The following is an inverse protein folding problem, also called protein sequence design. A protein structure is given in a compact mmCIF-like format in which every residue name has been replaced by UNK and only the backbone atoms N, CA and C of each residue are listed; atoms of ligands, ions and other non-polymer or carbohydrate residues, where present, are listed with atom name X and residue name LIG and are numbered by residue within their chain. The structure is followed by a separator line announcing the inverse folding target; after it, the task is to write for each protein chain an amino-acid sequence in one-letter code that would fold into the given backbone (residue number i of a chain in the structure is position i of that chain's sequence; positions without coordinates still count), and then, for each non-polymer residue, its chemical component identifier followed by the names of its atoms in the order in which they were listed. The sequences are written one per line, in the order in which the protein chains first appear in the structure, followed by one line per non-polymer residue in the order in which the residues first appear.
data_IF_598730194241
#
_entry.id   IF_598730194241
#
_cell.length_a   1.000
_cell.length_b   1.000
_cell.length_c   1.000
_cell.angle_alpha   90.00
_cell.angle_beta   90.00
_cell.angle_gamma   90.00
#
_symmetry.space_group_name_H-M   'P 1'
#
loop_
_entity.id
_entity.type
_entity.pdbx_description
1 polymer ?
#
# COMPACT_ATOMS: atom_id res chain seq x y z
N UNK A 1 -50.61 -46.10 1.00
CA UNK A 1 -49.90 -45.43 2.34
C UNK A 1 -49.17 -44.31 1.64
N UNK A 2 -49.77 -43.32 2.06
CA UNK A 2 -49.85 -41.92 0.81
C UNK A 2 -48.82 -40.60 1.77
N UNK A 3 -47.44 -40.47 0.72
CA UNK A 3 -47.10 -38.95 0.44
C UNK A 3 -46.59 -38.05 1.70
N UNK A 4 -45.37 -37.82 1.36
CA UNK A 4 -44.87 -36.30 2.07
C UNK A 4 -43.64 -36.77 3.70
N UNK A 5 -42.59 -37.03 3.25
CA UNK A 5 -41.39 -35.92 2.01
C UNK A 5 -41.34 -34.48 3.19
N UNK A 6 -40.76 -34.88 4.12
CA UNK A 6 -40.73 -33.53 5.17
C UNK A 6 -39.27 -33.06 4.38
N UNK A 7 -39.04 -31.94 3.50
CA UNK A 7 -38.17 -31.13 3.36
C UNK A 7 -37.50 -30.19 4.45
N UNK A 8 -36.66 -30.31 4.71
CA UNK A 8 -35.60 -29.94 5.48
C UNK A 8 -35.95 -27.97 4.90
N UNK A 9 -36.30 -27.29 5.60
CA UNK A 9 -36.14 -25.59 4.98
C UNK A 9 -35.04 -24.89 6.24
N UNK A 10 -33.73 -25.45 5.65
CA UNK A 10 -32.69 -24.86 6.29
C UNK A 10 -32.86 -23.13 5.80
N UNK A 11 -33.36 -22.30 6.46
CA UNK A 11 -33.51 -20.83 6.18
C UNK A 11 -32.01 -20.21 6.58
N UNK A 12 -30.76 -20.86 5.51
CA UNK A 12 -29.34 -19.90 5.64
C UNK A 12 -29.59 -18.15 5.74
N UNK A 13 -30.49 -17.53 6.41
CA UNK A 13 -30.42 -16.24 6.35
C UNK A 13 -28.94 -15.61 6.41
N UNK A 14 -27.76 -15.25 5.39
CA UNK A 14 -26.67 -14.63 5.41
C UNK A 14 -26.79 -13.76 5.74
N UNK A 15 -27.17 -13.18 7.04
CA UNK A 15 -27.28 -11.30 7.68
C UNK A 15 -25.67 -11.07 6.77
N UNK A 16 -25.77 -10.44 5.81
CA UNK A 16 -24.68 -9.28 5.29
C UNK A 16 -24.59 -8.17 6.39
N UNK A 17 -24.10 -8.89 7.04
CA UNK A 17 -23.42 -8.11 7.89
C UNK A 17 -21.87 -6.92 6.88
N UNK A 18 -22.33 -6.22 6.69
CA UNK A 18 -21.25 -4.81 6.12
C UNK A 18 -20.05 -5.14 6.91
N UNK A 19 -19.48 -5.91 6.56
CA UNK A 19 -17.83 -5.48 7.18
C UNK A 19 -17.64 -3.88 7.41
N UNK A 20 -17.33 -3.15 8.47
CA UNK A 20 -16.74 -2.17 8.57
C UNK A 20 -15.26 -2.05 8.05
N UNK A 21 -15.11 -1.35 6.49
CA UNK A 21 -13.32 -1.57 5.84
C UNK A 21 -12.98 -0.40 6.65
N UNK A 22 -11.92 -1.78 7.50
CA UNK A 22 -10.66 -1.03 7.93
C UNK A 22 -9.44 -0.84 6.89
N UNK A 23 -8.66 -0.12 7.31
CA UNK A 23 -7.47 0.38 6.31
C UNK A 23 -6.91 -1.00 6.83
N UNK A 24 -6.35 -1.46 5.69
CA UNK A 24 -5.20 -2.79 5.75
C UNK A 24 -4.15 -2.26 4.91
N UNK A 25 -2.99 -2.58 6.14
CA UNK A 25 -1.17 -2.02 5.42
C UNK A 25 -0.72 -3.51 5.69
N UNK A 26 0.36 -3.42 4.54
CA UNK A 26 1.02 -4.23 3.96
C UNK A 26 2.37 -4.23 3.20
N UNK A 27 3.37 -5.34 3.27
CA UNK A 27 4.61 -5.01 3.36
C UNK A 27 4.97 -6.03 2.02
N UNK A 28 4.24 -6.51 0.69
CA UNK A 28 4.47 -7.12 -0.58
C UNK A 28 4.88 -6.15 -0.82
N UNK A 29 6.10 -6.65 -1.87
CA UNK A 29 6.40 -5.95 -3.18
C UNK A 29 7.35 -6.75 -4.38
N UNK A 30 7.02 -6.22 -5.23
CA UNK A 30 8.21 -7.02 -6.34
C UNK A 30 9.40 -6.21 -6.23
N UNK A 31 10.66 -6.36 -7.55
CA UNK A 31 11.82 -5.77 -7.55
C UNK A 31 11.60 -5.26 -9.39
N UNK A 32 11.85 -3.89 -9.17
CA UNK A 32 11.57 -3.11 -10.30
C UNK A 32 11.98 -1.76 -10.05
N UNK A 33 11.95 -0.88 -11.16
CA UNK A 33 12.32 0.29 -10.92
C UNK A 33 13.11 0.97 -9.84
N UNK A 34 14.44 0.62 -10.63
CA UNK A 34 15.24 1.06 -9.14
C UNK A 34 15.41 0.52 -8.00
N UNK A 35 14.41 -0.60 -7.79
CA UNK A 35 14.08 -1.14 -6.37
C UNK A 35 12.77 -1.97 -5.63
N UNK A 36 11.96 -1.43 -4.95
CA UNK A 36 10.87 -2.01 -4.40
C UNK A 36 9.95 -1.30 -4.94
N UNK A 37 8.81 -2.16 -5.72
CA UNK A 37 7.75 -1.15 -6.20
C UNK A 37 6.49 -2.19 -6.01
N UNK A 38 5.63 -1.50 -6.37
CA UNK A 38 3.80 -2.20 -6.00
C UNK A 38 4.05 -3.54 -6.52
N UNK A 39 3.23 -5.04 -5.99
CA UNK A 39 2.96 -5.70 -6.43
C UNK A 39 1.92 -6.30 -7.43
N UNK A 40 1.03 -5.14 -7.70
CA UNK A 40 -0.31 -4.86 -8.02
C UNK A 40 -0.10 -4.29 -9.26
N UNK A 41 -0.78 -5.42 -10.62
CA UNK A 41 -0.95 -4.64 -11.74
C UNK A 41 -2.36 -3.46 -11.60
N UNK A 42 -2.49 -2.87 -13.03
CA UNK A 42 -3.21 -1.58 -13.37
C UNK A 42 -3.16 -0.42 -12.29
N UNK A 43 -2.29 -0.29 -11.45
CA UNK A 43 -1.89 0.74 -11.12
C UNK A 43 -1.14 1.99 -11.40
N UNK A 44 -1.26 3.29 -11.21
CA UNK A 44 -0.41 4.36 -11.76
C UNK A 44 0.62 4.28 -10.93
N UNK A 45 2.15 4.33 -11.72
CA UNK A 45 3.46 4.42 -10.52
C UNK A 45 4.54 5.69 -10.82
N UNK A 46 4.40 6.24 -9.93
CA UNK A 46 5.42 7.57 -10.60
C UNK A 46 6.73 6.82 -9.53
N UNK A 47 7.50 7.27 -10.31
CA UNK A 47 9.40 6.53 -10.18
C UNK A 47 10.09 8.14 -9.91
N UNK A 48 9.55 8.75 -10.43
CA UNK A 48 10.65 10.37 -10.16
C UNK A 48 11.19 10.57 -11.38
N UNK A 49 11.64 9.45 -11.88
CA UNK A 49 13.09 9.40 -13.45
C UNK A 49 12.89 10.44 -13.95
N UNK A 50 11.70 10.16 -14.61
CA UNK A 50 11.28 11.26 -15.72
C UNK A 50 10.89 12.65 -15.78
N UNK A 51 11.28 13.35 -16.51
CA UNK A 51 11.80 14.81 -16.30
C UNK A 51 10.57 15.43 -16.22
N UNK A 52 9.39 15.14 -16.22
CA UNK A 52 7.73 15.26 -16.07
C UNK A 52 7.22 14.39 -15.39
N UNK A 53 7.15 14.82 -14.01
CA UNK A 53 5.56 14.01 -13.08
C UNK A 53 4.63 13.99 -13.25
N UNK A 54 4.02 12.73 -13.09
CA UNK A 54 2.47 12.72 -13.96
C UNK A 54 1.88 13.41 -12.81
N UNK A 55 2.18 13.91 -11.16
CA UNK A 55 1.17 14.20 -10.98
C UNK A 55 1.99 15.86 -10.35
N UNK A 56 1.13 16.81 -9.97
CA UNK A 56 1.09 18.32 -9.73
C UNK A 56 1.80 18.23 -8.25
N UNK A 57 2.73 18.58 -7.88
CA UNK A 57 3.35 18.51 -6.36
C UNK A 57 3.68 20.02 -5.92
N UNK A 58 3.28 20.15 -4.59
CA UNK A 58 3.24 21.72 -4.36
C UNK A 58 4.23 21.48 -3.06
N UNK A 59 4.73 22.65 -1.91
CA UNK A 59 5.01 22.77 -0.93
C UNK A 59 6.32 22.60 -0.75
N UNK A 60 7.16 22.05 -0.10
CA UNK A 60 8.60 22.07 -0.13
C UNK A 60 9.01 20.68 -0.14
N UNK A 61 9.79 20.35 -1.27
CA UNK A 61 10.17 18.95 -1.87
C UNK A 61 11.43 19.50 -3.24
N UNK A 62 12.05 18.01 -3.29
CA UNK A 62 12.96 17.96 -4.16
C UNK A 62 13.29 16.63 -4.54
N UNK A 63 13.54 16.94 -5.84
CA UNK A 63 13.60 14.78 -6.37
C UNK A 63 15.12 14.88 -6.66
N UNK A 64 15.61 14.29 -5.84
CA UNK A 64 16.94 14.07 -6.17
C UNK A 64 17.47 12.52 -6.34
N UNK A 65 19.14 12.12 -6.47
CA UNK A 65 19.29 10.85 -6.41
C UNK A 65 20.89 10.58 -5.22
N UNK A 66 20.91 9.47 -5.16
CA UNK A 66 21.87 9.43 -4.30
C UNK A 66 20.95 9.48 -2.67
N UNK A 67 22.85 9.69 -2.10
CA UNK A 67 22.25 9.65 -0.36
C UNK A 67 23.57 11.30 -0.03
N UNK A 68 22.70 12.46 0.86
CA UNK A 68 24.00 13.35 0.90
C UNK A 68 23.52 13.61 2.96
N UNK A 69 24.71 13.46 3.47
CA UNK A 69 24.67 13.81 4.78
C UNK A 69 24.10 15.26 5.29
N UNK A 70 23.01 14.41 6.16
CA UNK A 70 22.56 15.58 6.69
C UNK A 70 21.15 16.46 5.67
N UNK A 71 21.21 15.68 4.67
CA UNK A 71 20.20 16.74 3.67
C UNK A 71 18.70 15.23 3.61
N UNK A 72 19.58 13.72 3.20
CA UNK A 72 18.65 13.31 2.67
C UNK A 72 19.26 11.77 1.89
N UNK A 73 18.48 10.71 2.06
CA UNK A 73 19.32 9.43 1.90
C UNK A 73 18.10 8.87 1.25
N UNK A 74 19.04 8.03 -0.18
CA UNK A 74 17.88 7.06 -0.71
C UNK A 74 17.44 5.87 -0.06
N UNK A 75 16.12 5.94 -0.64
CA UNK A 75 15.51 4.67 -0.07
C UNK A 75 16.42 3.23 -0.43
N UNK A 76 16.56 1.99 0.68
CA UNK A 76 17.22 0.90 0.97
C UNK A 76 16.58 -0.48 0.23
N UNK A 77 16.88 -1.57 -0.09
CA UNK A 77 16.19 -2.11 -0.56
C UNK A 77 17.36 -3.51 -0.49
N UNK A 78 16.45 -4.82 -0.50
CA UNK A 78 17.09 -6.30 -0.54
C UNK A 78 17.12 -6.87 -2.01
N UNK A 79 18.10 -6.78 -2.85
CA UNK A 79 17.57 -7.30 -4.15
C UNK A 79 18.21 -8.96 -4.35
N UNK A 80 17.40 -9.74 -2.90
CA UNK A 80 17.82 -11.23 -2.92
C UNK A 80 19.22 -11.26 -2.62
N UNK A 81 20.08 -10.73 -2.89
CA UNK A 81 22.06 -10.88 -2.61
C UNK A 81 22.47 -10.32 -1.17
N UNK A 82 21.88 -8.43 -1.44
CA UNK A 82 22.76 -7.66 -0.42
C UNK A 82 21.40 -6.43 -0.28
N UNK A 83 21.82 -6.18 0.50
CA UNK A 83 21.28 -4.54 0.79
C UNK A 83 21.86 -3.14 0.10
N UNK A 84 21.04 -2.47 -0.83
CA UNK A 84 21.52 -1.79 -1.79
C UNK A 84 20.75 -0.54 -1.28
N UNK A 85 21.38 0.67 -2.13
CA UNK A 85 20.54 2.15 -1.71
C UNK A 85 20.05 2.27 -3.41
N UNK A 86 19.09 2.47 -3.58
CA UNK A 86 18.28 3.15 -4.70
C UNK A 86 19.38 4.20 -5.32
N UNK A 87 19.04 3.69 -6.78
CA UNK A 87 20.06 4.30 -7.51
C UNK A 87 19.82 5.41 -8.75
N UNK A 88 18.35 5.36 -8.31
CA UNK A 88 17.45 6.01 -9.36
C UNK A 88 17.02 7.44 -8.65
N UNK A 89 15.90 7.83 -9.01
CA UNK A 89 15.45 9.22 -8.78
C UNK A 89 14.23 9.30 -7.68
N UNK A 90 14.03 9.81 -6.45
CA UNK A 90 13.25 9.48 -5.77
C UNK A 90 12.83 11.36 -4.90
N UNK A 91 11.58 11.09 -4.58
CA UNK A 91 10.90 12.43 -4.16
C UNK A 91 11.99 12.21 -1.87
N UNK A 92 12.51 13.63 -1.85
CA UNK A 92 12.41 13.63 -0.85
C UNK A 92 11.81 15.22 0.06
N UNK A 93 11.54 15.36 0.73
CA UNK A 93 10.90 16.33 1.60
C UNK A 93 12.17 16.77 2.69
N UNK A 94 12.70 17.88 2.33
CA UNK A 94 14.04 18.21 3.06
C UNK A 94 13.86 17.97 4.70
N UNK A 95 15.30 18.02 5.11
CA UNK A 95 15.44 18.19 5.98
C UNK A 95 15.21 19.21 6.89
N UNK A 96 14.94 20.20 6.36
CA UNK A 96 15.06 21.94 6.44
C UNK A 96 14.37 22.22 7.54
N UNK A 97 13.96 22.05 8.80
CA UNK A 97 12.82 22.30 9.36
C UNK A 97 12.58 24.10 9.41
N UNK A 98 13.59 24.79 8.74
CA UNK A 98 13.52 26.04 8.72
C UNK A 98 12.64 26.55 7.38
N UNK A 99 12.62 26.19 6.71
CA UNK A 99 11.68 26.04 5.31
C UNK A 99 10.36 26.00 5.46
N UNK A 100 9.39 26.56 5.79
CA UNK A 100 7.65 25.99 5.61
C UNK A 100 7.36 26.11 3.97
N UNK A 101 6.24 25.21 3.99
CA UNK A 101 5.40 24.54 5.06
C UNK A 101 7.00 22.84 4.83
N UNK A 102 6.49 21.94 5.74
CA UNK A 102 7.47 21.15 6.09
C UNK A 102 6.92 19.81 5.60
N UNK A 103 6.43 20.18 4.15
CA UNK A 103 5.68 19.03 3.59
C UNK A 103 5.62 19.52 2.26
N UNK A 104 5.41 18.30 1.68
CA UNK A 104 4.86 18.36 -0.15
C UNK A 104 3.68 17.32 -0.37
N UNK A 105 2.96 17.92 -0.87
CA UNK A 105 1.54 17.68 -1.50
C UNK A 105 1.03 17.45 -2.80
N UNK A 106 0.44 16.27 -3.22
CA UNK A 106 -0.38 16.16 -4.32
C UNK A 106 -1.67 16.11 -4.07
N UNK A 107 -2.06 17.37 -4.69
CA UNK A 107 -3.80 18.18 -3.97
C UNK A 107 -4.96 17.47 -4.88
N UNK A 108 -4.40 16.92 -5.93
CA UNK A 108 -5.91 16.46 -6.56
C UNK A 108 -4.68 14.86 -7.55
N UNK A 109 -5.08 13.44 -6.96
CA UNK A 109 -4.71 12.82 -8.51
C UNK A 109 -5.87 13.24 -9.76
N UNK A 110 -6.57 13.32 -9.81
CA UNK A 110 -7.67 13.21 -10.96
C UNK A 110 -8.91 12.41 -10.83
N UNK A 111 -9.03 11.56 -9.68
CA UNK A 111 -9.85 10.74 -9.55
C UNK A 111 -9.74 10.48 -7.67
N UNK A 112 -10.76 9.65 -7.25
CA UNK A 112 -10.79 9.27 -6.03
C UNK A 112 -10.52 8.19 -6.09
N UNK A 113 -9.52 7.29 -5.16
CA UNK A 113 -8.29 6.08 -5.28
C UNK A 113 -8.59 5.23 -3.81
N UNK A 114 -8.88 4.27 -3.91
CA UNK A 114 -9.03 3.24 -2.62
C UNK A 114 -7.60 2.55 -2.20
N UNK A 115 -6.61 2.24 -3.11
CA UNK A 115 -5.09 1.99 -3.02
C UNK A 115 -3.81 3.15 -3.36
N UNK A 116 -3.22 3.16 -1.89
CA UNK A 116 -2.00 3.61 -2.84
C UNK A 116 -1.15 2.91 -2.05
N UNK A 117 0.27 3.10 -2.62
CA UNK A 117 1.40 1.93 -2.66
C UNK A 117 2.71 3.06 -2.63
N UNK A 118 3.71 2.84 -1.61
CA UNK A 118 4.64 3.98 -1.29
C UNK A 118 6.24 2.88 -0.70
N UNK A 119 7.50 3.02 -2.02
CA UNK A 119 8.82 2.12 -1.23
C UNK A 119 9.31 3.97 -0.16
N UNK A 120 8.92 3.93 1.20
CA UNK A 120 9.56 4.09 2.00
C UNK A 120 10.60 4.19 2.74
N UNK A 121 11.83 4.95 2.31
CA UNK A 121 13.38 4.67 2.85
C UNK A 121 13.00 5.36 4.19
N UNK A 122 14.28 5.23 5.23
CA UNK A 122 14.05 5.48 6.63
C UNK A 122 12.84 5.93 7.46
N UNK A 123 12.20 5.02 7.38
CA UNK A 123 11.11 5.16 8.31
C UNK A 123 11.42 5.27 9.57
N UNK A 124 10.38 6.56 10.28
CA UNK A 124 10.65 7.11 11.48
C UNK A 124 9.78 7.64 12.09
N UNK A 125 9.71 8.01 13.26
CA UNK A 125 8.45 9.12 13.83
C UNK A 125 8.13 10.03 14.02
N UNK A 126 8.60 11.45 12.90
CA UNK A 126 8.74 12.47 12.61
C UNK A 126 8.31 12.82 11.29
N UNK A 127 8.22 11.59 10.45
CA UNK A 127 7.55 11.22 9.05
C UNK A 127 6.16 10.97 9.31
N UNK A 128 5.31 11.48 8.44
CA UNK A 128 3.85 11.39 8.11
C UNK A 128 3.63 11.33 6.89
N UNK A 129 2.21 10.51 6.64
CA UNK A 129 1.41 10.57 5.68
C UNK A 129 -0.12 11.00 5.68
N UNK A 130 -0.53 12.11 5.49
CA UNK A 130 -2.03 12.45 5.28
C UNK A 130 -2.55 11.90 4.14
N UNK A 131 -3.97 11.44 4.36
CA UNK A 131 -4.77 11.08 3.18
C UNK A 131 -6.12 11.81 3.14
N UNK A 132 -6.51 12.77 2.04
CA UNK A 132 -7.87 13.48 1.85
C UNK A 132 -8.27 13.36 0.91
N UNK A 133 -9.98 13.01 0.97
CA UNK A 133 -10.85 13.06 0.25
C UNK A 133 -11.34 14.91 -0.06
N UNK A 134 -11.88 15.53 -0.77
CA UNK A 134 -12.47 16.84 -0.81
C UNK A 134 -11.94 17.71 0.12
N UNK A 135 -10.79 17.95 0.62
CA UNK A 135 -10.03 18.27 1.66
C UNK A 135 -10.49 17.92 2.94
N UNK A 136 -11.04 16.85 3.01
CA UNK A 136 -11.27 16.45 4.55
C UNK A 136 -10.33 15.29 4.56
N UNK A 137 -10.01 15.23 5.94
CA UNK A 137 -8.85 14.19 6.52
C UNK A 137 -9.62 12.91 6.12
N UNK A 138 -8.89 11.68 5.71
CA UNK A 138 -9.27 10.41 5.71
C UNK A 138 -8.79 9.93 6.61
N UNK A 139 -7.27 10.20 6.51
CA UNK A 139 -5.80 8.88 7.57
C UNK A 139 -4.89 9.44 7.66
N UNK A 140 -4.53 9.72 8.67
CA UNK A 140 -3.08 9.88 9.21
C UNK A 140 -2.11 8.34 9.35
N UNK A 141 -0.86 8.11 8.92
CA UNK A 141 0.18 7.67 9.15
C UNK A 141 1.08 8.35 9.27
N UNK A 142 1.75 7.60 10.63
CA UNK A 142 2.95 7.70 11.01
C UNK A 142 4.00 6.74 11.12
N UNK A 143 5.33 6.54 10.36
CA UNK A 143 6.37 5.59 10.88
C UNK A 143 5.81 4.67 12.20
N UNK A 144 5.47 5.11 12.97
CA UNK A 144 5.36 4.56 14.16
C UNK A 144 3.85 3.51 14.12
N UNK A 145 2.92 3.82 13.20
CA UNK A 145 2.00 2.97 12.60
C UNK A 145 2.33 2.13 11.91
N UNK A 146 3.44 2.01 11.35
CA UNK A 146 3.81 0.96 10.36
C UNK A 146 5.16 0.10 11.39
N UNK A 147 5.77 0.48 11.86
CA UNK A 147 6.82 -0.34 12.59
C UNK A 147 6.04 -1.03 13.55
N UNK A 148 5.99 -2.30 13.36
CA UNK A 148 5.80 -3.45 14.24
C UNK A 148 7.23 -3.61 14.76
N UNK A 149 6.77 -3.35 16.43
CA UNK A 149 7.98 -3.32 17.59
C UNK A 149 9.02 -2.11 18.07
N UNK A 150 8.35 -0.93 17.01
CA UNK A 150 8.91 0.58 17.25
C UNK A 150 10.41 0.56 16.30
N UNK A 151 10.55 -0.63 15.16
CA UNK A 151 11.64 -0.02 14.49
C UNK A 151 11.28 1.14 13.68
N UNK A 152 10.48 2.20 14.00
CA UNK A 152 10.32 3.37 13.35
C UNK A 152 11.46 4.32 13.74
N UNK A 153 12.92 3.78 13.55
CA UNK A 153 14.18 4.62 13.88
C UNK A 153 14.93 5.79 12.78
N UNK A 154 14.65 5.07 12.09
CA UNK A 154 14.94 6.79 10.59
C UNK A 154 16.85 5.71 10.23
N UNK A 155 16.32 4.07 10.45
CA UNK A 155 17.18 3.48 9.98
C UNK A 155 17.50 3.58 8.48
N UNK A 156 18.73 4.05 7.83
CA UNK A 156 18.92 4.29 6.29
C UNK A 156 19.19 3.12 5.90
N UNK A 157 19.58 1.49 6.43
CA UNK A 157 19.36 0.10 5.73
C UNK A 157 18.89 -0.79 6.01
N UNK A 158 18.29 -0.85 6.80
CA UNK A 158 17.35 -2.03 8.12
C UNK A 158 16.25 -1.86 6.71
N UNK A 159 15.89 -3.58 6.85
CA UNK A 159 14.96 -3.59 6.16
C UNK A 159 13.61 -3.46 6.97
N UNK A 160 13.53 -2.91 8.53
CA UNK A 160 12.16 -2.51 9.11
C UNK A 160 11.79 -1.42 8.84
N UNK A 161 13.00 -0.59 8.46
CA UNK A 161 12.60 1.23 8.26
C UNK A 161 12.53 1.46 6.50
N UNK A 162 13.08 0.39 5.54
CA UNK A 162 13.13 0.69 4.33
C UNK A 162 12.30 -0.47 3.68
N UNK A 163 10.50 -0.22 3.07
CA UNK A 163 10.34 -0.98 2.66
C UNK A 163 9.07 -0.31 1.84
N UNK A 164 8.65 -0.97 1.15
CA UNK A 164 7.05 -0.69 0.58
C UNK A 164 5.78 -1.21 0.87
N UNK A 165 5.33 0.14 1.26
CA UNK A 165 4.15 0.06 1.44
C UNK A 165 2.80 -0.11 1.09
N UNK A 166 1.96 -0.75 1.63
CA UNK A 166 0.86 -0.98 0.29
C UNK A 166 -0.46 -0.40 1.63
N UNK A 167 -1.21 1.00 1.07
CA UNK A 167 -2.47 1.09 1.85
C UNK A 167 -3.98 0.61 1.21
N UNK A 168 -4.63 -0.11 2.01
CA UNK A 168 -5.73 -1.08 1.43
C UNK A 168 -6.90 0.17 2.06
N UNK A 169 -7.20 1.03 1.52
CA UNK A 169 -8.76 1.74 2.24
C UNK A 169 -10.05 1.04 2.15
N UNK A 170 -10.17 -0.40 0.95
CA UNK A 170 -10.73 -0.98 0.97
C UNK A 170 -12.53 -0.54 0.21
N UNK A 171 -13.72 0.01 1.08
CA UNK A 171 -14.53 1.05 0.42
C UNK A 171 -14.28 2.54 0.81
N UNK A 172 -13.36 3.03 1.52
CA UNK A 172 -13.12 4.52 1.54
C UNK A 172 -11.96 5.30 0.48
N UNK A 173 -12.26 6.10 0.60
CA UNK A 173 -11.31 6.50 -0.91
C UNK A 173 -10.61 7.90 -0.61
N UNK A 174 -9.52 7.86 -1.26
CA UNK A 174 -8.71 9.34 -1.38
C UNK A 174 -8.68 10.16 -2.53
N UNK A 175 -8.70 11.30 -2.42
CA UNK A 175 -8.23 11.93 -4.15
C UNK A 175 -6.40 12.98 -3.74
N UNK A 176 -5.85 12.84 -2.54
CA UNK A 176 -4.93 13.85 -2.08
C UNK A 176 -4.29 13.17 -1.38
N UNK A 177 -2.62 13.20 -1.08
CA UNK A 177 -1.87 13.16 -0.16
C UNK A 177 -1.06 14.43 0.13
N UNK A 178 -0.68 13.90 1.33
CA UNK A 178 0.83 15.13 1.68
C UNK A 178 1.51 14.31 2.85
N UNK A 179 3.21 14.16 2.48
CA UNK A 179 4.41 13.93 3.13
C UNK A 179 4.71 14.59 4.43
N UNK A 180 4.42 14.22 5.01
CA UNK A 180 5.18 15.60 6.20
C UNK A 180 6.84 15.04 6.75
N UNK A 181 7.58 16.03 7.11
CA UNK A 181 8.49 15.72 7.89
C UNK A 181 8.75 16.88 8.80
N UNK A 182 9.41 16.40 9.99
CA UNK A 182 9.29 17.81 10.93
C UNK A 182 10.63 17.65 12.06
N UNK A 183 11.89 16.48 11.71
CA UNK A 183 12.98 16.60 11.90
C UNK A 183 14.19 16.39 11.35
N UNK A 184 14.16 15.01 10.31
CA UNK A 184 14.95 14.49 9.00
C UNK A 184 13.80 14.30 7.79
N UNK A 185 14.74 14.63 6.76
CA UNK A 185 13.95 14.26 5.42
C UNK A 185 13.02 13.25 5.51
N UNK A 186 11.57 13.22 4.92
CA UNK A 186 11.20 12.13 4.11
C UNK A 186 11.57 11.58 3.19
N UNK A 187 12.12 10.58 2.91
CA UNK A 187 12.48 10.57 1.60
C UNK A 187 11.40 8.75 0.77
N UNK A 188 10.71 8.75 -0.23
CA UNK A 188 9.89 7.97 -0.85
C UNK A 188 10.40 7.80 -2.26
N UNK A 189 9.58 7.06 -3.06
CA UNK A 189 9.86 6.04 -4.07
C UNK A 189 8.61 5.21 -4.87
N UNK A 190 8.77 5.31 -6.12
CA UNK A 190 8.01 4.36 -6.66
C UNK A 190 6.40 4.69 -6.24
N UNK A 191 5.87 5.68 -5.85
CA UNK A 191 4.79 6.02 -5.63
C UNK A 191 3.64 5.32 -6.38
N UNK A 192 2.67 4.84 -6.18
CA UNK A 192 1.71 3.84 -6.64
C UNK A 192 0.20 4.77 -6.36
N UNK A 193 -0.54 4.58 -6.97
CA UNK A 193 -2.08 4.85 -6.75
C UNK A 193 -3.31 4.08 -7.71
N UNK A 194 -4.50 3.34 -7.52
CA UNK A 194 -5.18 2.88 -7.92
C UNK A 194 -6.59 2.33 -7.21
N UNK A 195 -7.21 1.49 -7.84
CA UNK A 195 -8.28 0.50 -6.75
C UNK A 195 -7.67 -0.51 -6.00
N UNK A 196 -8.19 -0.50 -5.04
CA UNK A 196 -7.83 -1.56 -3.87
C UNK A 196 -7.59 -2.79 -4.37
N UNK A 197 -6.93 -3.60 -4.77
CA UNK A 197 -6.73 -4.84 -5.32
C UNK A 197 -7.82 -5.73 -4.47
N UNK A 198 -8.96 -6.03 -5.28
CA UNK A 198 -10.29 -6.64 -4.69
C UNK A 198 -9.43 -8.54 -4.00
N UNK A 199 -9.25 -8.65 -2.91
CA UNK A 199 -8.73 -10.38 -2.46
C UNK A 199 -9.71 -11.07 -3.82
N UNK A 200 -8.58 -12.12 -4.51
CA UNK A 200 -9.04 -13.02 -5.16
C UNK A 200 -10.44 -13.67 -4.64
N UNK A 201 -11.95 -13.74 -5.12
CA UNK A 201 -13.14 -14.01 -4.67
C UNK A 201 -13.04 -15.50 -3.86
N UNK A 202 -12.98 -15.51 -3.02
CA UNK A 202 -12.70 -16.98 -2.45
C UNK A 202 -13.97 -17.86 -2.74
N UNK A 203 -15.20 -17.76 -3.64
CA UNK A 203 -16.10 -18.26 -4.77
C UNK A 203 -14.87 -19.12 -5.74
N UNK A 204 -13.55 -19.05 -5.90
CA UNK A 204 -12.55 -19.63 -6.51
C UNK A 204 -12.37 -21.13 -5.89
N UNK A 205 -11.59 -20.88 -4.43
CA UNK A 205 -11.53 -21.94 -3.95
C UNK A 205 -12.82 -22.62 -3.30
N UNK A 206 -14.19 -21.75 -2.98
CA UNK A 206 -15.70 -22.65 -2.83
C UNK A 206 -15.85 -23.27 -3.89
N UNK A 207 -15.40 -23.07 -5.30
CA UNK A 207 -15.84 -23.50 -6.78
C UNK A 207 -14.81 -24.77 -6.61
N UNK A 208 -13.64 -24.95 -6.60
CA UNK A 208 -12.74 -25.67 -6.81
C UNK A 208 -13.12 -26.96 -5.40
N UNK A 209 -13.53 -26.52 -4.22
CA UNK A 209 -13.91 -27.48 -3.26
C UNK A 209 -15.31 -28.16 -3.45
N UNK A 210 -16.11 -27.51 -4.50
CA UNK A 210 -17.00 -28.05 -4.41
C UNK A 210 -17.60 -28.36 -5.99
N UNK A 211 -16.94 -28.80 -6.90
CA UNK A 211 -16.26 -29.65 -7.79
C UNK A 211 -15.25 -31.13 -7.57
N UNK A 212 -14.48 -30.66 -6.20
CA UNK A 212 -13.75 -32.00 -5.95
C UNK A 212 -14.63 -32.85 -4.98
N UNK A 213 -15.73 -32.09 -4.50
CA UNK A 213 -16.52 -32.76 -3.77
C UNK A 213 -18.05 -33.30 -4.41
N UNK A 214 -18.28 -33.08 -5.93
CA UNK A 214 -19.22 -34.09 -6.77
C UNK A 214 -18.39 -34.94 -7.40
N UNK A 215 -16.79 -34.82 -7.84
CA UNK A 215 -15.76 -35.36 -8.14
C UNK A 215 -15.52 -37.11 -7.40
N UNK A 216 -15.72 -36.28 -6.24
CA UNK A 216 -15.51 -37.36 -5.24
C UNK A 216 -16.92 -38.23 -4.96
N UNK A 217 -17.48 -37.76 -5.00
CA UNK A 217 -19.19 -38.25 -4.58
C UNK A 217 -19.18 -38.95 -6.32
N UNK A 218 -19.52 -38.65 -7.43
CA UNK A 218 -19.48 -39.24 -8.44
C UNK A 218 -18.35 -40.80 -8.45
N UNK A 219 -17.45 -40.58 -8.32
CA UNK A 219 -16.46 -41.85 -8.17
C UNK A 219 -17.08 -42.95 -7.19
N UNK A 220 -17.50 -42.19 -5.84
CA UNK A 220 -18.67 -43.31 -5.07
C UNK A 220 -19.60 -44.01 -6.05
N UNK A 221 -20.06 -43.65 -7.02
CA UNK A 221 -21.55 -44.09 -7.39
C UNK A 221 -21.06 -44.83 -8.08
N UNK A 222 -19.86 -44.45 -9.12
CA UNK A 222 -19.56 -45.62 -10.31
C UNK A 222 -19.22 -46.83 -9.57
N UNK A 223 -18.67 -46.80 -7.96
CA UNK A 223 -18.48 -48.32 -7.38
C UNK A 223 -19.18 -49.02 -6.83
N UNK A 224 -20.40 -48.91 -6.95
CA UNK A 224 -21.72 -49.79 -6.53
C UNK A 224 -22.64 -50.18 -8.02
#
# INVERSE_FOLDING_TARGET
MKKMAALLAGAILMLAAGTASALTITYSNNLGDGGYTTPYASVTVETFDNASLKWSWSGNYQIVSGSESGLYSAPAYNNGVSDIKDATKYISVPKNVQTNPLSATVTDFGADYNYFGIWWGSMDGYNSFEFTLDGNLVKKVTGFDLAAGNLANGDQFAPGTNRYVNFDFGTEKFDSITMTSTNYAFEADNMAIGAAPVPEPGTIMLLGAGLAGLGLYSRRRAKK
#
